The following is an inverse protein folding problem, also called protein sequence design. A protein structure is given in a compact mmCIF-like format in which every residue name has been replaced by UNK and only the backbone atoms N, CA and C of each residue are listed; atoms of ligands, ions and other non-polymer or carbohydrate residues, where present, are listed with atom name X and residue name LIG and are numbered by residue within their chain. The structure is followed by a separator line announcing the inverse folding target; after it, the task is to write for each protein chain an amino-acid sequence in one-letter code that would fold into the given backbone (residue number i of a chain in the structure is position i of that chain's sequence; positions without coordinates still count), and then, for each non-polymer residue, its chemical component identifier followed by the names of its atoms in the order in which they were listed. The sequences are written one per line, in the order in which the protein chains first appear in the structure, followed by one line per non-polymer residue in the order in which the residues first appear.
data_IF_950661700993
#
_entry.id   IF_950661700993
#
_cell.length_a   1.000
_cell.length_b   1.000
_cell.length_c   1.000
_cell.angle_alpha   90.00
_cell.angle_beta   90.00
_cell.angle_gamma   90.00
#
_symmetry.space_group_name_H-M   'P 1'
#
loop_
_entity.id
_entity.type
_entity.pdbx_description
1 polymer ?
#
# COMPACT_ATOMS: atom_id res chain seq x y z
N UNK A 1 11.08 -74.59 17.29
CA UNK A 1 12.00 -73.35 16.53
C UNK A 1 11.37 -73.15 15.82
N UNK A 2 11.00 -71.95 16.13
CA UNK A 2 9.91 -71.07 14.81
C UNK A 2 10.53 -69.33 14.87
N UNK A 3 11.53 -69.21 14.42
CA UNK A 3 12.11 -67.96 14.20
C UNK A 3 10.77 -66.14 13.93
N UNK A 4 11.10 -65.44 14.87
CA UNK A 4 10.38 -64.44 14.37
C UNK A 4 10.93 -63.07 13.83
N UNK A 5 11.05 -63.02 12.49
CA UNK A 5 12.22 -61.97 12.39
C UNK A 5 11.27 -60.68 12.69
N UNK A 6 11.86 -59.95 13.10
CA UNK A 6 11.70 -58.38 13.59
C UNK A 6 12.00 -57.54 12.24
N UNK A 7 11.33 -56.85 10.87
CA UNK A 7 11.50 -56.26 10.68
C UNK A 7 11.59 -54.37 11.33
N UNK A 8 13.12 -53.72 11.22
CA UNK A 8 12.81 -52.93 11.90
C UNK A 8 12.57 -51.41 10.28
N UNK A 9 11.35 -51.10 10.89
CA UNK A 9 11.19 -50.46 9.71
C UNK A 9 11.69 -48.81 10.27
N UNK A 10 12.63 -48.18 9.44
CA UNK A 10 12.73 -46.81 9.70
C UNK A 10 12.21 -46.07 9.14
N UNK A 11 11.29 -45.60 9.91
CA UNK A 11 10.52 -44.08 9.56
C UNK A 11 11.55 -43.14 9.66
N UNK A 12 11.85 -42.60 8.20
CA UNK A 12 12.28 -41.32 7.51
C UNK A 12 11.30 -40.28 8.02
N UNK A 13 11.46 -39.85 9.10
CA UNK A 13 10.56 -38.69 9.04
C UNK A 13 11.09 -37.23 8.42
N UNK A 14 10.15 -36.97 7.52
CA UNK A 14 10.99 -35.97 6.25
C UNK A 14 10.51 -34.77 7.52
N UNK A 15 11.15 -34.16 7.58
CA UNK A 15 10.76 -32.25 8.14
C UNK A 15 9.95 -31.54 6.82
N UNK A 16 8.98 -31.49 7.31
CA UNK A 16 8.33 -30.80 6.54
C UNK A 16 8.41 -29.52 6.96
N UNK A 17 9.54 -28.67 6.25
CA UNK A 17 9.61 -27.63 6.95
C UNK A 17 8.26 -27.07 6.72
N UNK A 18 7.85 -26.39 7.62
CA UNK A 18 6.71 -25.41 7.57
C UNK A 18 7.25 -23.85 6.60
N UNK A 19 6.51 -24.00 5.52
CA UNK A 19 7.25 -21.88 5.49
C UNK A 19 7.25 -21.17 6.60
N UNK A 20 8.22 -20.78 6.86
CA UNK A 20 8.28 -19.77 7.98
C UNK A 20 7.75 -18.77 7.35
N UNK A 21 6.52 -18.53 8.22
CA UNK A 21 5.74 -17.05 8.20
C UNK A 21 6.53 -15.91 8.47
N UNK A 22 6.65 -15.28 7.43
CA UNK A 22 7.40 -13.53 8.00
C UNK A 22 6.35 -13.01 8.84
N UNK A 23 7.14 -13.02 10.40
CA UNK A 23 6.00 -11.94 11.11
C UNK A 23 7.77 -11.53 12.10
N UNK A 24 7.20 -10.11 12.24
CA UNK A 24 7.76 -8.99 12.56
C UNK A 24 7.19 -8.05 13.62
N UNK A 25 7.34 -8.31 14.60
CA UNK A 25 6.59 -7.43 15.91
C UNK A 25 8.37 -6.29 16.65
N UNK A 26 7.98 -5.65 17.27
CA UNK A 26 9.03 -4.44 18.02
C UNK A 26 9.52 -4.31 19.20
N UNK A 27 8.86 -6.20 19.33
CA UNK A 27 8.89 -6.68 21.08
C UNK A 27 10.80 -6.63 21.23
N UNK A 28 11.18 -6.96 20.05
CA UNK A 28 12.33 -7.50 20.71
C UNK A 28 13.66 -7.48 19.16
N UNK A 29 14.91 -6.23 19.42
CA UNK A 29 15.16 -6.28 18.08
C UNK A 29 16.06 -7.62 17.42
N UNK A 30 15.63 -8.97 17.55
CA UNK A 30 16.32 -10.08 17.01
C UNK A 30 14.44 -9.94 15.96
N UNK A 31 13.55 -9.41 16.05
CA UNK A 31 12.49 -9.53 14.94
C UNK A 31 12.57 -8.68 13.43
N UNK A 32 13.54 -7.59 13.83
CA UNK A 32 13.96 -6.88 12.59
C UNK A 32 15.69 -6.78 12.46
N UNK A 33 16.28 -7.10 11.22
CA UNK A 33 17.73 -6.31 11.01
C UNK A 33 17.66 -5.00 10.82
N UNK A 34 16.67 -4.15 10.80
CA UNK A 34 16.70 -2.60 10.86
C UNK A 34 15.49 -1.95 10.73
N UNK A 35 15.63 -0.51 10.96
CA UNK A 35 14.49 0.81 11.04
C UNK A 35 15.52 1.38 10.13
N UNK A 36 14.68 2.28 9.77
CA UNK A 36 14.91 3.88 9.09
C UNK A 36 13.70 3.85 7.91
N UNK A 37 13.94 5.14 7.25
CA UNK A 37 13.58 5.71 6.69
C UNK A 37 13.52 5.46 5.01
N UNK A 38 12.45 5.69 4.03
CA UNK A 38 12.54 5.37 2.78
C UNK A 38 11.63 6.37 2.10
N UNK A 39 12.76 7.01 0.46
CA UNK A 39 11.74 7.60 -0.17
C UNK A 39 11.82 6.92 -1.81
N UNK A 40 11.07 6.97 -2.43
CA UNK A 40 11.31 6.30 -3.61
C UNK A 40 11.93 7.28 -4.48
N UNK A 41 11.76 8.75 -4.31
CA UNK A 41 12.29 9.69 -4.96
C UNK A 41 13.82 9.99 -4.96
N UNK A 42 14.63 9.73 -6.01
CA UNK A 42 16.08 9.68 -5.57
C UNK A 42 16.90 10.40 -4.85
N UNK A 43 16.06 12.14 -5.30
CA UNK A 43 16.44 13.60 -4.84
C UNK A 43 15.67 13.51 -3.74
N UNK A 44 15.33 13.10 -3.39
CA UNK A 44 14.40 12.99 -1.96
C UNK A 44 15.71 13.63 -0.97
N UNK A 45 15.87 14.71 0.31
CA UNK A 45 16.35 15.53 0.63
C UNK A 45 16.75 14.35 1.90
N UNK A 46 15.86 13.39 2.28
CA UNK A 46 15.89 11.86 3.30
C UNK A 46 16.98 11.27 2.70
N UNK A 47 16.51 10.86 0.92
CA UNK A 47 17.84 10.16 0.01
C UNK A 47 19.14 10.78 0.41
N UNK A 48 19.33 11.66 -0.37
CA UNK A 48 20.41 12.70 -0.16
C UNK A 48 21.19 13.09 0.69
N UNK A 49 20.89 12.80 2.06
CA UNK A 49 21.77 12.98 3.28
C UNK A 49 21.02 14.22 3.93
N UNK A 50 20.64 15.46 3.19
CA UNK A 50 20.15 16.76 3.62
C UNK A 50 19.40 17.05 4.33
N UNK A 51 18.34 15.82 4.68
CA UNK A 51 17.63 15.71 5.86
C UNK A 51 17.96 14.33 6.71
N UNK A 52 18.09 14.20 8.13
CA UNK A 52 17.26 12.87 8.50
C UNK A 52 16.18 12.95 8.84
N UNK A 53 15.57 11.57 8.34
CA UNK A 53 14.15 11.00 9.20
C UNK A 53 14.07 10.62 10.23
N UNK A 54 12.97 10.38 11.08
CA UNK A 54 13.13 9.88 12.47
C UNK A 54 11.88 9.02 11.98
N UNK A 55 12.77 8.02 12.64
CA UNK A 55 11.72 6.19 12.54
C UNK A 55 12.23 5.78 13.86
N UNK A 56 11.57 5.29 14.73
CA UNK A 56 12.00 4.54 16.42
C UNK A 56 11.04 3.48 16.82
N UNK A 57 11.73 2.90 17.73
CA UNK A 57 11.10 1.37 18.18
C UNK A 57 10.50 2.71 19.64
N UNK A 58 9.03 2.65 19.89
CA UNK A 58 8.86 3.40 21.04
C UNK A 58 7.78 2.46 21.99
N UNK A 59 7.38 3.40 23.21
CA UNK A 59 6.49 2.89 24.02
C UNK A 59 4.98 2.82 23.66
N UNK A 60 3.97 1.91 23.59
CA UNK A 60 2.88 1.71 22.27
C UNK A 60 2.36 3.15 24.01
N UNK A 61 1.90 3.83 23.47
CA UNK A 61 0.46 5.18 23.64
C UNK A 61 -0.16 5.05 24.31
N UNK A 62 -0.78 3.40 23.13
CA UNK A 62 -2.22 2.96 23.28
C UNK A 62 -2.35 1.92 24.50
N UNK A 63 -1.34 1.09 25.16
CA UNK A 63 -1.35 0.41 25.34
C UNK A 63 -2.05 0.51 26.93
N UNK A 64 -2.44 1.73 27.79
CA UNK A 64 -3.22 2.18 29.03
C UNK A 64 -4.84 2.57 28.20
N UNK A 65 -5.19 2.74 26.70
CA UNK A 65 -5.89 3.38 26.74
C UNK A 65 -7.36 2.34 25.77
N UNK A 66 -8.08 2.09 27.10
CA UNK A 66 -9.17 1.17 26.61
C UNK A 66 -10.11 1.58 25.52
N UNK A 67 -10.47 2.81 24.93
CA UNK A 67 -10.69 3.62 23.79
C UNK A 67 -10.25 2.89 22.03
N UNK A 68 -8.80 3.05 22.34
CA UNK A 68 -7.68 2.83 21.53
C UNK A 68 -7.34 1.35 20.79
N UNK A 69 -8.22 0.19 21.60
CA UNK A 69 -8.11 -1.04 21.76
C UNK A 69 -7.49 -1.68 20.04
N UNK A 70 -6.44 -2.46 20.00
CA UNK A 70 -6.53 -3.46 18.96
C UNK A 70 -4.96 -3.90 18.57
N UNK A 71 -4.19 -2.88 19.34
CA UNK A 71 -2.71 -3.49 19.52
C UNK A 71 -2.63 -3.48 20.99
N UNK A 72 -2.02 -4.93 21.31
CA UNK A 72 -1.24 -4.50 22.56
C UNK A 72 -0.20 -4.83 23.01
N UNK A 73 0.84 -4.72 22.26
CA UNK A 73 2.24 -5.07 22.34
C UNK A 73 2.90 -3.29 23.08
N UNK A 74 3.50 -3.83 23.71
CA UNK A 74 4.01 -2.82 24.85
C UNK A 74 5.40 -1.67 23.70
N UNK A 75 5.79 -2.19 22.56
CA UNK A 75 6.82 -1.40 21.94
C UNK A 75 6.32 -1.25 20.31
N UNK A 76 5.83 -0.50 19.68
CA UNK A 76 5.64 -0.25 18.25
C UNK A 76 6.51 0.74 17.33
N UNK A 77 6.87 0.94 16.39
CA UNK A 77 7.58 1.75 15.03
C UNK A 77 6.94 2.92 14.81
N UNK A 78 7.11 3.78 15.53
CA UNK A 78 6.89 4.94 14.99
C UNK A 78 7.74 5.47 13.84
N UNK A 79 6.80 6.62 13.03
CA UNK A 79 7.33 7.05 11.79
C UNK A 79 6.96 8.58 11.90
N UNK A 80 7.82 9.81 11.62
CA UNK A 80 7.11 11.10 11.27
C UNK A 80 7.20 10.94 10.15
N UNK A 81 6.10 11.45 9.91
CA UNK A 81 5.77 11.82 8.18
C UNK A 81 6.17 12.83 7.83
N UNK A 82 7.21 13.79 6.86
CA UNK A 82 7.74 14.90 7.04
C UNK A 82 6.73 15.16 5.81
N UNK A 83 6.73 16.51 5.98
CA UNK A 83 6.02 17.63 4.41
C UNK A 83 7.13 17.30 3.38
N UNK A 84 8.54 17.31 3.84
CA UNK A 84 9.48 17.47 2.57
C UNK A 84 9.57 16.07 2.14
N UNK A 85 9.24 15.13 2.44
CA UNK A 85 9.02 13.82 1.99
C UNK A 85 8.32 13.34 1.20
N UNK A 86 8.33 12.56 -0.27
CA UNK A 86 7.44 12.61 -1.72
C UNK A 86 6.02 12.19 -0.90
N UNK A 87 5.24 11.61 -1.51
CA UNK A 87 4.28 11.35 -1.55
C UNK A 87 3.96 9.26 -0.96
N UNK A 88 5.40 9.00 -1.18
CA UNK A 88 6.09 7.91 -1.00
C UNK A 88 6.95 7.63 -0.22
N UNK A 89 7.17 8.83 0.50
CA UNK A 89 7.95 8.60 1.54
C UNK A 89 7.25 7.74 3.19
N UNK A 90 7.70 7.04 3.66
CA UNK A 90 7.21 6.31 4.42
C UNK A 90 8.64 5.38 5.89
N UNK A 91 8.32 4.58 6.54
CA UNK A 91 8.98 3.67 7.42
C UNK A 91 9.60 2.38 6.85
N UNK A 92 11.12 2.34 6.70
CA UNK A 92 11.47 0.97 6.24
C UNK A 92 12.31 0.20 7.25
N UNK A 93 11.71 -0.95 7.45
CA UNK A 93 11.40 -2.50 7.80
C UNK A 93 12.72 -3.33 7.32
N UNK A 94 13.65 -3.66 7.46
CA UNK A 94 14.58 -4.68 6.99
C UNK A 94 14.05 -6.00 8.05
N UNK A 95 13.31 -7.02 7.11
CA UNK A 95 12.98 -7.89 7.64
C UNK A 95 14.18 -8.97 8.14
N UNK A 96 13.49 -9.73 9.00
CA UNK A 96 14.54 -10.50 10.12
C UNK A 96 15.06 -12.22 8.42
N UNK A 97 14.42 -12.44 7.71
CA UNK A 97 14.37 -12.80 6.87
C UNK A 97 13.97 -12.25 5.60
N UNK A 98 14.61 -13.28 4.32
CA UNK A 98 13.92 -12.71 3.20
C UNK A 98 12.87 -13.40 2.99
N UNK A 99 11.29 -13.09 1.97
CA UNK A 99 10.64 -14.44 1.33
C UNK A 99 10.20 -13.66 -0.04
N UNK A 100 9.88 -15.01 -0.70
CA UNK A 100 9.98 -14.95 -2.46
C UNK A 100 8.93 -13.96 -2.92
N UNK A 101 8.43 -13.33 -3.80
CA UNK A 101 7.11 -12.54 -4.30
C UNK A 101 6.97 -13.53 -5.45
N UNK A 102 5.88 -14.24 -5.07
CA UNK A 102 5.29 -15.19 -5.98
C UNK A 102 4.12 -14.70 -7.11
N UNK A 103 3.74 -15.58 -7.82
CA UNK A 103 2.78 -15.52 -9.17
C UNK A 103 1.57 -15.51 -8.17
N UNK A 104 1.47 -16.43 -7.12
CA UNK A 104 0.04 -16.66 -6.33
C UNK A 104 0.21 -15.12 -5.21
N UNK A 105 -0.92 -15.22 -5.23
CA UNK A 105 -1.34 -13.42 -4.29
C UNK A 105 -1.21 -14.11 -2.56
N UNK A 106 -0.09 -13.64 -2.01
CA UNK A 106 -0.35 -13.07 -0.66
C UNK A 106 -0.74 -11.86 0.14
N UNK A 107 -1.06 -11.50 1.00
CA UNK A 107 -1.28 -10.35 1.97
C UNK A 107 -0.33 -10.16 2.96
N UNK A 108 0.45 -8.83 2.48
CA UNK A 108 1.13 -8.21 3.88
C UNK A 108 -0.17 -7.59 5.40
N UNK A 109 0.17 -8.07 6.28
CA UNK A 109 -0.62 -7.52 7.46
C UNK A 109 0.09 -6.69 7.91
N UNK A 110 -0.22 -5.45 8.87
CA UNK A 110 0.56 -4.76 9.36
C UNK A 110 -0.55 -3.97 10.70
N UNK A 111 -0.46 -3.75 11.75
CA UNK A 111 -0.82 -3.10 12.53
C UNK A 111 -0.64 -1.72 12.08
N UNK A 112 -1.85 -0.60 12.14
CA UNK A 112 -1.32 0.79 11.74
C UNK A 112 -2.20 1.95 12.46
N UNK A 113 -1.53 2.86 12.86
CA UNK A 113 -2.12 3.60 13.40
C UNK A 113 -2.09 4.71 13.12
N UNK A 114 -2.54 5.93 12.22
CA UNK A 114 -2.71 6.75 11.43
C UNK A 114 -3.65 7.49 12.40
N UNK A 115 -3.30 9.09 12.97
CA UNK A 115 -3.78 10.55 12.91
C UNK A 115 -4.59 11.21 12.04
N UNK A 116 -4.62 10.65 10.75
CA UNK A 116 -5.37 11.58 9.57
C UNK A 116 -5.85 9.91 8.73
N UNK A 117 -7.03 10.51 8.24
CA UNK A 117 -7.61 9.37 7.71
C UNK A 117 -6.91 10.02 5.83
N UNK A 118 -6.11 8.85 5.39
CA UNK A 118 -5.28 8.83 3.97
C UNK A 118 -5.36 7.15 3.11
N UNK A 119 -4.60 7.19 2.12
CA UNK A 119 -4.29 5.96 1.89
C UNK A 119 -2.60 5.89 2.25
N UNK A 120 -2.38 4.59 2.77
CA UNK A 120 -1.44 3.86 2.70
C UNK A 120 -0.76 2.94 1.58
N UNK A 121 0.33 2.99 1.59
CA UNK A 121 1.22 2.42 0.41
C UNK A 121 2.10 1.42 0.96
N UNK A 122 2.46 0.20 0.26
CA UNK A 122 3.62 -0.44 0.96
C UNK A 122 4.29 -0.77 -0.25
N UNK A 123 5.65 -0.76 -0.32
CA UNK A 123 6.65 -0.94 -1.17
C UNK A 123 7.72 -1.53 -0.73
N UNK A 124 7.65 -3.05 -1.49
CA UNK A 124 8.72 -4.27 -1.08
C UNK A 124 9.98 -3.81 -1.94
N UNK A 125 10.95 -3.68 -1.29
CA UNK A 125 12.52 -3.49 -1.72
C UNK A 125 13.08 -4.84 -1.76
N UNK A 126 13.80 -5.17 -2.53
CA UNK A 126 14.24 -6.63 -2.87
C UNK A 126 15.33 -6.53 -4.14
N UNK A 127 16.01 -7.97 -4.47
CA UNK A 127 16.62 -8.42 -5.71
C UNK A 127 16.25 -9.76 -6.39
N UNK A 128 16.31 -9.96 -7.45
CA UNK A 128 15.81 -10.80 -8.28
C UNK A 128 16.82 -12.04 -7.81
N UNK A 129 16.40 -13.34 -7.52
CA UNK A 129 17.65 -14.36 -7.59
C UNK A 129 19.00 -14.37 -8.73
N UNK A 130 17.88 -14.28 -10.16
CA UNK A 130 18.64 -14.23 -11.35
C UNK A 130 19.49 -13.18 -11.73
N UNK A 131 19.88 -11.75 -11.56
CA UNK A 131 20.13 -10.85 -11.51
C UNK A 131 21.39 -10.41 -10.44
N UNK A 132 22.42 -10.92 -9.96
CA UNK A 132 23.83 -10.73 -9.30
C UNK A 132 24.18 -9.32 -9.18
N UNK A 133 23.88 -8.33 -9.97
CA UNK A 133 24.27 -7.35 -9.79
C UNK A 133 22.61 -6.08 -9.24
N UNK A 134 21.84 -6.32 -9.42
CA UNK A 134 20.55 -5.35 -8.47
C UNK A 134 20.85 -5.75 -7.03
N UNK A 135 20.83 -4.30 -6.73
CA UNK A 135 20.26 -3.71 -5.50
C UNK A 135 19.30 -4.41 -4.74
N UNK A 136 19.61 -4.61 -3.57
CA UNK A 136 18.31 -5.44 -2.21
C UNK A 136 17.52 -3.89 -2.14
N UNK A 137 17.80 -2.70 -2.17
CA UNK A 137 17.41 -1.87 -2.13
C UNK A 137 16.62 -1.37 -3.82
N UNK A 138 16.17 -2.48 -4.81
CA UNK A 138 15.43 -2.06 -6.03
C UNK A 138 13.55 -2.44 -5.41
N UNK A 139 13.01 -1.10 -6.12
CA UNK A 139 11.57 -1.72 -5.31
C UNK A 139 11.06 -2.49 -6.51
N UNK A 140 10.38 -3.48 -6.39
CA UNK A 140 9.75 -4.63 -6.77
C UNK A 140 8.21 -4.64 -6.98
N UNK A 141 7.55 -3.73 -6.08
CA UNK A 141 6.00 -3.60 -6.11
C UNK A 141 5.86 -2.43 -5.37
N UNK A 142 4.85 -2.14 -5.65
CA UNK A 142 3.98 -0.85 -5.17
C UNK A 142 2.19 -1.09 -4.89
N UNK A 143 2.32 -1.19 -3.76
CA UNK A 143 0.64 -1.29 -3.21
C UNK A 143 -0.38 -0.86 -2.12
N UNK A 144 -1.36 -0.21 -2.51
CA UNK A 144 -2.68 0.10 -1.71
C UNK A 144 -2.92 -0.58 -0.97
N UNK A 145 -3.31 -0.17 0.47
CA UNK A 145 -4.25 -1.24 1.54
C UNK A 145 -5.38 -1.32 0.56
N UNK A 146 -5.92 -2.62 0.68
CA UNK A 146 -7.62 -2.92 -0.14
C UNK A 146 -8.67 -2.97 1.13
N UNK A 147 -8.43 -2.68 2.31
CA UNK A 147 -9.13 -2.19 2.93
C UNK A 147 -9.34 -0.86 3.95
N UNK A 148 -10.92 -0.48 4.38
CA UNK A 148 -10.89 1.10 4.13
C UNK A 148 -10.02 1.13 6.35
N UNK A 149 -9.27 2.55 5.96
CA UNK A 149 -8.47 2.49 7.52
C UNK A 149 -8.86 3.15 8.67
N UNK A 150 -8.53 3.03 9.74
CA UNK A 150 -9.17 3.82 10.98
C UNK A 150 -8.70 4.88 11.22
N UNK A 151 -8.96 6.14 11.49
CA UNK A 151 -8.27 7.47 11.90
C UNK A 151 -8.18 7.65 13.55
N UNK A 152 -7.11 7.52 14.25
CA UNK A 152 -6.47 7.95 15.63
C UNK A 152 -7.09 6.58 16.24
N UNK A 153 -7.38 5.10 15.66
CA UNK A 153 -7.57 3.81 15.63
C UNK A 153 -6.68 3.23 15.44
N UNK A 154 -5.84 1.55 15.74
CA UNK A 154 -5.33 0.84 15.78
C UNK A 154 -6.14 0.05 14.61
N UNK A 155 -6.20 -0.33 13.49
CA UNK A 155 -6.62 -1.15 12.29
C UNK A 155 -5.42 -1.94 11.84
N UNK A 156 -5.63 -2.65 11.38
CA UNK A 156 -5.19 -4.33 10.07
C UNK A 156 -5.10 -3.29 8.44
N UNK A 157 -3.87 -2.78 8.41
CA UNK A 157 -4.17 -2.33 6.93
C UNK A 157 -3.60 -3.87 6.23
N UNK A 158 -3.71 -4.28 4.69
CA UNK A 158 -3.36 -5.27 4.25
C UNK A 158 -3.50 -4.92 3.12
N UNK A 159 -2.19 -5.82 2.68
CA UNK A 159 -2.01 -6.02 1.31
C UNK A 159 -1.56 -6.76 0.47
N UNK A 160 -2.64 -6.50 -0.81
CA UNK A 160 -2.34 -7.73 -1.51
C UNK A 160 -0.94 -7.51 -2.52
N UNK A 161 0.05 -8.63 -2.41
CA UNK A 161 1.21 -8.93 -2.57
C UNK A 161 1.55 -10.17 -4.14
N UNK A 162 2.02 -9.97 -5.28
CA UNK A 162 2.58 -10.65 -5.89
C UNK A 162 3.02 -10.11 -6.95
N UNK A 163 3.67 -11.34 -7.91
CA UNK A 163 4.93 -11.12 -8.81
C UNK A 163 5.44 -12.13 -9.44
N UNK A 164 6.31 -12.08 -10.44
CA UNK A 164 6.64 -13.24 -11.14
C UNK A 164 7.65 -14.32 -10.85
N UNK A 165 7.71 -14.50 -9.50
CA UNK A 165 8.93 -15.32 -8.70
C UNK A 165 10.28 -15.03 -9.00
N UNK A 166 10.97 -16.26 -8.03
CA UNK A 166 12.27 -15.45 -8.46
C UNK A 166 13.10 -13.81 -7.90
N UNK A 167 12.16 -13.65 -6.92
CA UNK A 167 12.35 -12.25 -6.50
C UNK A 167 12.08 -11.95 -5.19
N UNK A 168 13.52 -12.06 -4.33
CA UNK A 168 13.62 -12.01 -2.55
C UNK A 168 13.25 -10.42 -2.26
N UNK A 169 12.32 -10.21 -1.57
CA UNK A 169 12.01 -9.29 -0.71
C UNK A 169 12.89 -9.51 0.40
N UNK A 170 13.60 -7.84 0.85
CA UNK A 170 14.21 -7.54 2.11
C UNK A 170 13.73 -6.87 2.96
N UNK A 171 13.39 -5.92 2.32
CA UNK A 171 12.74 -4.83 3.04
C UNK A 171 11.20 -4.08 2.69
N UNK A 172 10.37 -3.96 3.65
CA UNK A 172 8.96 -3.27 3.27
C UNK A 172 9.00 -2.29 3.79
N UNK A 173 8.83 -1.08 3.12
CA UNK A 173 8.43 0.46 3.20
C UNK A 173 6.76 0.61 3.57
N UNK A 174 7.00 1.03 4.47
CA UNK A 174 5.14 1.29 5.14
C UNK A 174 5.16 2.66 4.82
N UNK A 175 4.01 3.70 3.92
CA UNK A 175 3.84 5.02 3.27
C UNK A 175 2.77 5.34 4.31
N UNK A 176 2.83 5.78 5.21
CA UNK A 176 1.06 6.21 5.78
C UNK A 176 0.51 7.34 5.43
N UNK A 177 1.02 8.14 4.47
CA UNK A 177 0.22 9.31 3.61
C UNK A 177 0.47 9.47 2.09
N UNK A 178 -0.31 8.78 1.22
CA UNK A 178 0.02 8.89 -0.15
C UNK A 178 -0.29 9.97 -0.96
N UNK A 179 -1.14 11.19 -0.16
CA UNK A 179 -1.26 12.39 -0.34
C UNK A 179 -0.39 12.99 -1.09
N UNK A 180 -0.72 14.39 -2.43
CA UNK A 180 0.55 15.16 -2.26
C UNK A 180 0.68 15.55 -1.35
N UNK A 181 2.43 16.20 -0.95
CA UNK A 181 2.98 16.36 -0.04
C UNK A 181 2.83 18.16 0.01
N UNK A 182 2.36 18.84 -1.23
CA UNK A 182 2.14 20.22 -1.56
C UNK A 182 0.94 20.85 -0.80
N UNK A 183 0.12 19.95 0.03
CA UNK A 183 -0.86 20.49 0.98
C UNK A 183 -1.00 19.89 2.59
N UNK A 184 0.57 19.49 2.61
CA UNK A 184 0.83 18.98 4.06
C UNK A 184 1.62 20.25 5.04
N UNK A 185 0.65 20.39 5.69
CA UNK A 185 1.53 21.81 6.46
C UNK A 185 2.10 21.73 7.34
N UNK A 186 2.02 20.78 7.68
CA UNK A 186 2.72 20.17 9.12
C UNK A 186 3.34 18.75 8.88
N UNK A 187 4.23 17.95 9.73
CA UNK A 187 4.95 16.60 9.71
C UNK A 187 3.83 16.25 10.99
N UNK A 188 3.64 14.77 10.75
CA UNK A 188 2.91 14.39 11.66
C UNK A 188 3.32 12.16 11.90
N UNK A 189 3.33 12.14 12.51
CA UNK A 189 3.55 10.51 13.70
C UNK A 189 2.56 9.66 13.42
N UNK A 190 2.94 8.53 12.53
CA UNK A 190 2.15 7.05 12.46
C UNK A 190 2.78 6.31 13.22
N UNK A 191 1.99 4.89 13.57
CA UNK A 191 3.31 3.87 13.97
C UNK A 191 2.69 2.51 13.34
N UNK A 192 3.04 1.64 12.96
CA UNK A 192 3.08 0.27 13.05
C UNK A 192 3.30 -0.50 13.45
N UNK A 193 2.75 -1.87 13.58
CA UNK A 193 3.24 -3.44 14.56
C UNK A 193 3.01 -4.56 13.66
N UNK A 194 3.14 -5.24 14.52
CA UNK A 194 3.05 -6.76 14.00
C UNK A 194 2.60 -7.10 12.51
N UNK A 195 3.84 -6.71 11.95
CA UNK A 195 4.06 -7.24 11.14
C UNK A 195 3.79 -8.82 10.37
N UNK A 196 2.87 -9.16 9.02
CA UNK A 196 3.17 -10.78 9.07
C UNK A 196 2.42 -10.66 6.95
N UNK A 197 3.42 -11.97 6.58
CA UNK A 197 3.07 -12.28 5.50
C UNK A 197 2.31 -13.27 5.36
N UNK A 198 1.03 -13.50 5.14
CA UNK A 198 -0.30 -14.72 4.91
C UNK A 198 -0.59 -14.42 4.10
N UNK A 199 -1.36 -15.64 4.03
CA UNK A 199 -2.18 -16.11 2.66
C UNK A 199 -3.81 -15.82 2.69
N UNK A 200 -4.26 -14.89 3.79
CA UNK A 200 -5.40 -14.56 4.45
C UNK A 200 -5.63 -13.19 3.70
N UNK A 201 -6.95 -12.81 3.39
CA UNK A 201 -7.44 -11.49 2.78
C UNK A 201 -8.19 -10.61 3.71
N UNK A 202 -8.44 -11.36 5.01
CA UNK A 202 -9.31 -10.78 6.21
C UNK A 202 -8.53 -9.77 7.15
N UNK A 203 -8.72 -8.38 7.37
CA UNK A 203 -7.86 -8.02 8.72
C UNK A 203 -8.32 -8.64 10.15
N UNK A 204 -6.99 -8.50 10.48
CA UNK A 204 -7.03 -9.25 11.91
C UNK A 204 -7.47 -8.55 13.25
N UNK A 205 -7.61 -6.99 13.17
CA UNK A 205 -8.12 -6.02 13.95
C UNK A 205 -9.42 -4.91 13.05
N UNK A 206 -9.56 -4.48 13.46
CA UNK A 206 -10.51 -3.15 13.46
C UNK A 206 -10.51 -2.49 12.17
N UNK A 207 -11.23 -3.41 11.19
CA UNK A 207 -11.65 -2.75 9.48
C UNK A 207 -12.39 -1.72 10.53
N UNK A 208 -12.98 -0.35 9.82
CA UNK A 208 -14.27 0.20 9.35
C UNK A 208 -15.10 -1.02 9.08
N UNK A 209 -16.69 -0.57 9.62
CA UNK A 209 -17.62 -1.87 9.07
C UNK A 209 -17.41 -1.93 7.73
N UNK A 210 -16.61 -3.10 6.85
CA UNK A 210 -16.97 -3.32 5.31
C UNK A 210 -18.14 -4.38 5.87
N UNK A 211 -19.13 -3.93 5.31
CA UNK A 211 -20.10 -4.87 4.95
C UNK A 211 -19.12 -5.89 4.16
N UNK A 212 -18.97 -7.41 4.78
CA UNK A 212 -18.07 -8.30 3.84
C UNK A 212 -18.53 -8.50 2.58
N UNK A 213 -17.20 -8.11 1.96
CA UNK A 213 -17.60 -8.50 0.42
C UNK A 213 -18.08 -10.24 0.27
N UNK A 214 -19.10 -10.43 0.41
CA UNK A 214 -20.24 -11.29 -0.24
C UNK A 214 -19.90 -10.89 -1.32
N UNK A 215 -19.59 -11.87 -2.78
CA UNK A 215 -19.83 -11.50 -3.95
C UNK A 215 -21.38 -11.46 -3.84
N UNK A 216 -21.84 -10.42 -4.41
CA UNK A 216 -23.47 -9.81 -4.20
C UNK A 216 -23.51 -10.20 -5.61
N UNK A 217 -24.41 -11.31 -5.65
CA UNK A 217 -25.39 -11.63 -6.51
C UNK A 217 -26.24 -10.46 -7.00
N UNK A 218 -25.77 -9.75 -7.44
CA UNK A 218 -26.72 -8.72 -7.07
C UNK A 218 -26.10 -7.43 -8.09
N UNK A 219 -26.71 -6.10 -8.89
CA UNK A 219 -26.05 -5.27 -9.53
C UNK A 219 -25.21 -4.57 -8.88
N UNK A 220 -24.17 -4.45 -8.83
CA UNK A 220 -23.02 -3.64 -8.40
C UNK A 220 -23.57 -1.81 -8.37
N UNK A 221 -23.61 -1.46 -7.24
CA UNK A 221 -24.19 -0.44 -7.08
C UNK A 221 -22.98 0.64 -7.30
N UNK A 222 -22.55 0.68 -6.58
CA UNK A 222 -21.26 1.31 -6.01
C UNK A 222 -19.55 0.58 -7.23
N UNK A 223 -18.90 1.45 -7.32
CA UNK A 223 -17.42 1.02 -7.99
C UNK A 223 -16.50 1.56 -6.95
N UNK A 224 -15.04 0.91 -7.02
CA UNK A 224 -13.93 2.06 -6.47
C UNK A 224 -13.30 2.47 -7.55
N UNK A 225 -13.39 3.57 -7.20
CA UNK A 225 -12.41 4.60 -8.44
C UNK A 225 -11.49 5.22 -7.26
N UNK A 226 -10.25 4.63 -7.68
CA UNK A 226 -8.60 5.19 -7.23
C UNK A 226 -8.40 6.35 -8.47
N UNK A 227 -7.51 7.16 -7.51
CA UNK A 227 -6.48 8.02 -8.39
C UNK A 227 -5.22 8.19 -8.06
N UNK A 228 -4.25 8.32 -8.84
CA UNK A 228 -2.81 8.14 -8.40
C UNK A 228 -2.26 9.56 -9.64
N UNK A 229 -1.62 10.71 -8.94
CA UNK A 229 -1.12 11.51 -9.96
C UNK A 229 0.80 11.36 -9.42
N UNK A 230 1.30 11.92 -10.46
CA UNK A 230 2.84 12.97 -10.00
C UNK A 230 2.45 14.34 -10.54
N UNK A 231 3.16 14.80 -9.94
CA UNK A 231 3.28 16.81 -10.04
C UNK A 231 1.93 17.10 -9.99
N UNK A 232 0.73 16.72 -9.33
CA UNK A 232 -0.21 17.03 -9.63
C UNK A 232 -1.55 16.87 -8.52
N UNK A 233 -2.24 16.82 -8.51
CA UNK A 233 -3.66 15.78 -7.86
C UNK A 233 -4.84 16.51 -8.54
N UNK A 234 -5.73 14.92 -8.43
CA UNK A 234 -7.01 14.76 -8.34
C UNK A 234 -8.12 15.16 -8.18
N UNK A 235 -9.22 15.72 -7.91
CA UNK A 235 -10.36 15.87 -6.87
C UNK A 235 -11.87 15.96 -7.57
N UNK A 236 -12.37 15.30 -6.84
CA UNK A 236 -14.41 15.51 -7.45
C UNK A 236 -14.35 16.94 -7.42
N UNK A 237 -15.83 17.28 -7.88
CA UNK A 237 -16.72 18.40 -7.61
C UNK A 237 -16.70 19.06 -6.86
N UNK A 238 -16.27 18.42 -5.75
CA UNK A 238 -16.77 19.11 -3.97
C UNK A 238 -14.95 19.53 -3.46
N UNK A 239 -14.28 19.70 -4.83
CA UNK A 239 -12.88 19.42 -4.11
C UNK A 239 -12.32 18.85 -3.16
N UNK A 240 -12.98 17.40 -2.98
CA UNK A 240 -12.03 16.86 -2.21
C UNK A 240 -10.96 15.55 -2.68
N UNK A 241 -9.68 15.53 -2.70
CA UNK A 241 -8.47 14.78 -3.40
C UNK A 241 -9.37 13.53 -3.61
N UNK A 242 -9.27 13.18 -4.19
CA UNK A 242 -9.77 12.28 -5.02
C UNK A 242 -8.06 10.70 -4.86
N UNK A 243 -8.75 10.02 -3.83
CA UNK A 243 -7.87 8.96 -3.70
C UNK A 243 -8.23 7.52 -3.86
N UNK A 244 -8.92 7.73 -2.56
CA UNK A 244 -9.82 6.27 -3.44
C UNK A 244 -11.62 5.87 -2.66
N UNK A 245 -12.43 6.18 -3.37
CA UNK A 245 -14.00 6.56 -3.37
C UNK A 245 -14.51 5.98 -4.41
N UNK A 246 -16.09 5.50 -2.97
CA UNK A 246 -17.02 4.71 -3.25
C UNK A 246 -17.85 5.89 -4.37
N UNK A 247 -17.88 5.20 -5.59
CA UNK A 247 -18.79 6.22 -6.55
C UNK A 247 -19.70 5.65 -7.11
N UNK A 248 -21.41 6.21 -7.56
CA UNK A 248 -22.10 5.19 -7.87
C UNK A 248 -22.16 4.90 -9.14
N UNK A 249 -22.22 3.23 -9.96
CA UNK A 249 -21.79 2.72 -10.77
C UNK A 249 -22.82 3.15 -12.00
N UNK A 250 -22.52 3.19 -13.22
CA UNK A 250 -23.51 3.63 -14.23
C UNK A 250 -23.69 5.23 -14.16
N UNK A 251 -23.04 5.92 -13.74
CA UNK A 251 -23.40 7.50 -13.59
C UNK A 251 -22.27 8.05 -13.82
N UNK A 252 -22.45 8.96 -14.43
CA UNK A 252 -21.09 10.00 -14.84
C UNK A 252 -20.79 10.83 -13.86
N UNK A 253 -19.16 10.87 -13.85
CA UNK A 253 -18.42 11.25 -12.70
C UNK A 253 -17.36 12.67 -13.05
N UNK A 254 -17.88 13.91 -12.51
CA UNK A 254 -16.38 15.17 -12.61
C UNK A 254 -15.45 14.60 -11.92
N UNK A 255 -14.49 14.73 -12.75
CA UNK A 255 -13.04 15.13 -12.00
C UNK A 255 -12.50 16.37 -11.81
N UNK A 256 -11.93 17.08 -10.96
CA UNK A 256 -10.77 18.40 -11.47
C UNK A 256 -9.56 18.22 -11.45
N UNK A 257 -8.68 18.55 -12.19
CA UNK A 257 -7.04 18.49 -12.47
C UNK A 257 -6.25 19.46 -12.17
N UNK A 258 -5.52 19.62 -10.70
CA UNK A 258 -4.67 20.59 -10.07
C UNK A 258 -3.38 20.18 -10.04
N UNK A 259 -2.80 20.82 -11.49
CA UNK A 259 -0.88 20.74 -11.55
C UNK A 259 -0.41 21.56 -10.41
N UNK A 260 0.62 20.62 -9.74
CA UNK A 260 1.49 21.39 -8.83
C UNK A 260 2.08 22.80 -10.01
N UNK A 261 2.80 23.52 -9.15
CA UNK A 261 3.62 25.12 -9.94
C UNK A 261 4.56 24.43 -10.71
N UNK A 262 4.40 25.00 -11.66
CA UNK A 262 5.83 24.71 -13.20
C UNK A 262 4.77 23.75 -14.17
N UNK A 263 3.59 22.83 -13.39
CA UNK A 263 3.23 21.94 -14.21
C UNK A 263 1.82 22.13 -15.15
N UNK A 264 1.39 21.53 -16.45
CA UNK A 264 0.33 21.51 -16.67
C UNK A 264 -0.47 19.96 -16.74
N UNK A 265 -1.64 19.96 -16.81
CA UNK A 265 -2.00 18.55 -17.36
C UNK A 265 -1.71 18.09 -19.20
N UNK A 266 -1.17 16.84 -19.32
CA UNK A 266 -0.87 16.75 -20.04
C UNK A 266 -2.27 15.59 -20.88
N UNK A 267 -2.23 14.54 -19.83
CA UNK A 267 -3.71 13.75 -19.85
C UNK A 267 -4.37 13.08 -18.71
N UNK A 268 -5.50 12.49 -18.50
CA UNK A 268 -5.84 11.98 -17.82
C UNK A 268 -5.94 10.44 -18.42
N UNK A 269 -5.33 9.41 -17.92
CA UNK A 269 -5.24 8.01 -17.64
C UNK A 269 -6.77 7.48 -17.44
N UNK A 270 -7.58 7.06 -17.78
CA UNK A 270 -8.47 6.48 -17.33
C UNK A 270 -8.52 4.63 -17.67
N UNK A 271 -8.71 4.05 -16.82
CA UNK A 271 -8.39 2.78 -16.85
C UNK A 271 -9.78 2.17 -15.87
N UNK A 272 -10.55 1.20 -16.33
CA UNK A 272 -11.78 0.41 -15.55
C UNK A 272 -11.44 -0.78 -16.45
N UNK A 273 -12.08 -1.67 -15.40
CA UNK A 273 -12.66 -3.09 -15.70
C UNK A 273 -13.89 -2.66 -16.59
N UNK A 274 -14.25 -3.66 -17.64
CA UNK A 274 -15.33 -3.46 -18.16
C UNK A 274 -15.98 -4.93 -17.72
N UNK A 275 -16.78 -4.76 -16.84
CA UNK A 275 -17.76 -5.87 -16.42
C UNK A 275 -18.44 -6.87 -17.02
N UNK A 276 -19.05 -6.58 -18.50
CA UNK A 276 -19.62 -7.16 -19.30
C UNK A 276 -18.44 -8.01 -19.97
N UNK A 277 -17.36 -7.76 -20.16
CA UNK A 277 -16.51 -8.05 -20.61
C UNK A 277 -15.23 -8.86 -19.70
N UNK A 278 -15.37 -8.46 -18.39
CA UNK A 278 -14.22 -8.71 -17.93
C UNK A 278 -12.44 -8.21 -17.54
N UNK A 279 -12.53 -7.44 -19.22
CA UNK A 279 -11.42 -6.78 -19.78
C UNK A 279 -11.03 -5.13 -18.92
N UNK A 280 -9.40 -5.22 -18.96
CA UNK A 280 -9.00 -3.92 -18.34
C UNK A 280 -9.18 -2.97 -19.99
N UNK A 281 -10.14 -1.96 -19.75
CA UNK A 281 -9.81 -0.31 -20.51
C UNK A 281 -9.08 0.61 -20.23
N UNK A 282 -8.05 0.75 -21.18
CA UNK A 282 -7.27 2.13 -20.96
C UNK A 282 -8.07 2.91 -21.97
N UNK A 283 -7.78 4.54 -21.45
CA UNK A 283 -8.77 5.45 -22.18
C UNK A 283 -7.74 6.59 -21.85
N UNK A 284 -7.14 7.58 -22.75
CA UNK A 284 -6.34 8.59 -22.84
C UNK A 284 -7.65 9.71 -23.11
N UNK A 285 -7.30 10.64 -22.03
CA UNK A 285 -8.45 11.68 -21.86
C UNK A 285 -7.21 12.83 -21.96
N UNK A 286 -7.10 13.35 -23.25
CA UNK A 286 -5.75 14.68 -23.19
C UNK A 286 -6.89 15.96 -23.18
N UNK A 287 -5.77 16.66 -22.69
CA UNK A 287 -5.93 17.77 -21.84
C UNK A 287 -7.35 18.60 -22.17
N UNK A 288 -6.77 18.40 -23.57
CA UNK A 288 -8.38 19.44 -24.39
C UNK A 288 -8.82 19.28 -24.25
N UNK A 289 -9.23 18.09 -23.65
CA UNK A 289 -10.86 17.36 -22.98
C UNK A 289 -11.77 18.00 -22.19
N UNK A 290 -10.87 18.67 -21.43
CA UNK A 290 -10.78 19.61 -20.04
C UNK A 290 -11.50 20.73 -20.13
N UNK A 291 -12.45 20.67 -19.28
CA UNK A 291 -13.03 22.38 -19.06
C UNK A 291 -12.05 23.43 -19.09
N UNK A 292 -12.08 24.72 -18.57
CA UNK A 292 -11.14 25.90 -18.69
C UNK A 292 -10.78 26.11 -17.34
N UNK A 293 -11.66 25.44 -16.37
CA UNK A 293 -11.57 25.33 -15.21
C UNK A 293 -11.07 24.02 -14.32
N UNK A 294 -10.44 23.38 -15.36
CA UNK A 294 -9.47 21.82 -15.04
C UNK A 294 -10.70 20.67 -14.85
N UNK A 295 -11.97 21.10 -14.96
CA UNK A 295 -12.98 19.77 -14.75
C UNK A 295 -13.13 19.42 -15.99
N UNK A 296 -13.14 17.63 -16.10
CA UNK A 296 -13.73 16.41 -17.33
C UNK A 296 -14.77 15.63 -16.57
N UNK A 297 -16.14 15.22 -17.34
CA UNK A 297 -16.72 14.24 -16.63
C UNK A 297 -16.72 13.16 -17.29
N UNK A 298 -16.21 12.23 -16.38
CA UNK A 298 -15.78 10.38 -16.81
C UNK A 298 -17.39 10.01 -17.15
N UNK A 299 -17.76 9.71 -18.69
CA UNK A 299 -18.88 9.00 -19.27
C UNK A 299 -19.40 7.93 -17.68
N UNK A 300 -20.77 7.90 -18.70
CA UNK A 300 -21.19 6.36 -17.06
C UNK A 300 -21.18 5.36 -17.82
N UNK A 301 -20.90 5.54 -19.03
CA UNK A 301 -20.16 3.97 -19.30
C UNK A 301 -19.11 3.64 -18.88
N UNK A 302 -18.20 4.40 -18.41
CA UNK A 302 -16.77 4.11 -18.11
C UNK A 302 -16.81 3.40 -16.55
N UNK A 303 -17.94 4.40 -15.99
CA UNK A 303 -17.78 3.56 -14.52
C UNK A 303 -18.61 2.52 -13.99
N UNK A 304 -17.92 1.53 -14.59
CA UNK A 304 -18.09 0.20 -14.64
C UNK A 304 -17.56 -1.04 -13.70
N UNK A 305 -16.80 -1.20 -13.38
CA UNK A 305 -15.71 -2.13 -12.52
C UNK A 305 -14.67 -0.93 -11.52
N UNK A 306 -13.70 -1.63 -11.01
CA UNK A 306 -12.56 -0.88 -10.37
C UNK A 306 -12.28 0.49 -11.49
N UNK A 307 -12.03 1.03 -10.96
CA UNK A 307 -11.40 2.54 -11.70
C UNK A 307 -10.24 3.03 -11.54
N UNK A 308 -9.74 3.14 -12.12
CA UNK A 308 -8.06 4.14 -11.90
C UNK A 308 -7.33 5.21 -12.77
N UNK A 309 -7.83 6.39 -12.26
CA UNK A 309 -7.39 7.16 -12.63
C UNK A 309 -6.22 8.13 -11.97
N UNK A 310 -5.26 8.46 -13.38
CA UNK A 310 -3.91 8.80 -13.40
C UNK A 310 -3.86 10.02 -14.29
N UNK A 311 -3.35 11.16 -13.22
CA UNK A 311 -3.08 12.48 -13.99
C UNK A 311 -2.02 12.04 -13.72
N UNK A 312 -1.44 12.96 -15.57
CA UNK A 312 -0.44 13.10 -16.14
C UNK A 312 0.08 14.35 -16.61
N UNK A 313 1.22 15.16 -15.64
CA UNK A 313 1.42 16.37 -15.43
C UNK A 313 2.87 16.90 -16.38
N UNK A 314 3.10 17.46 -17.26
CA UNK A 314 4.18 17.87 -17.93
C UNK A 314 4.53 19.13 -17.11
N UNK A 315 5.83 19.69 -17.23
CA UNK A 315 6.66 20.38 -16.77
C UNK A 315 6.20 21.55 -17.60
N UNK A 316 6.31 22.85 -17.93
CA UNK A 316 5.85 23.69 -18.34
C UNK A 316 7.25 24.51 -18.57
N UNK A 317 8.33 24.28 -18.22
CA UNK A 317 9.75 24.68 -18.73
C UNK A 317 10.27 23.77 -19.14
N UNK A 318 10.56 24.07 -20.67
CA UNK A 318 11.62 23.10 -21.78
C UNK A 318 13.24 23.42 -21.59
#
# INVERSE_FOLDING_TARGET
MKQFLFTLIAATSTLQMSAQQIQVDFESPASYRGIGVYDTWSESPFRTGKLKGNAAVVANFTASDATKVGNKSKQILGVQRSRFGSNTFGVRVDLPQTFELTPEVKYVHVKMYNPQTTKVMLVGLGKRTDRPGQSADTEQFWVYAENPLLTNQWCDAVFPIKGNGGIEIHSLVFVPDCNSPHALQADFTAYIDDIEVSSQNQPRINAAPSKPFAPQAGPVKFVTLTAGSRNGYLTDEKNGELTSSLVPRAKSFVVKAHPAPGFKLDYLMVRYTDITTGKTVETRVEAAKFAADGSFTIPAEWMSGNILLEGQFASTEK
#
